data_IF_878953347701
#
_entry.id   IF_878953347701
#
_cell.length_a   1.000
_cell.length_b   1.000
_cell.length_c   1.000
_cell.angle_alpha   90.00
_cell.angle_beta   90.00
_cell.angle_gamma   90.00
#
_symmetry.space_group_name_H-M   'P 1'
#
loop_
_entity.id
_entity.type
_entity.pdbx_description
1 polymer ?
#
# COMPACT_ATOMS: atom_id res chain seq x y z
N UNK A 1 -54.09 9.76 -4.93
CA UNK A 1 -52.83 9.87 -3.95
C UNK A 1 -51.55 9.08 -4.38
N UNK A 2 -51.73 7.68 -4.29
CA UNK A 2 -50.63 6.70 -4.84
C UNK A 2 -49.53 6.82 -5.67
N UNK A 3 -49.68 7.70 -6.42
CA UNK A 3 -48.22 7.84 -7.28
C UNK A 3 -47.62 9.22 -6.65
N UNK A 4 -47.69 9.78 -5.87
CA UNK A 4 -46.86 10.32 -4.27
C UNK A 4 -46.27 9.03 -3.46
N UNK A 5 -46.91 8.20 -3.11
CA UNK A 5 -46.03 6.92 -2.91
C UNK A 5 -45.41 6.42 -3.38
N UNK A 6 -45.20 6.49 -4.70
CA UNK A 6 -44.34 5.98 -5.70
C UNK A 6 -43.35 6.94 -5.78
N UNK A 7 -43.06 7.96 -5.89
CA UNK A 7 -41.68 9.14 -5.78
C UNK A 7 -41.47 8.94 -4.37
N UNK A 8 -41.93 9.14 -3.33
CA UNK A 8 -41.67 8.96 -2.01
C UNK A 8 -40.45 8.12 -1.63
N UNK A 9 -41.01 6.60 -2.61
CA UNK A 9 -40.45 5.21 -2.87
C UNK A 9 -38.99 5.46 -3.40
N UNK A 10 -39.18 6.00 -4.70
CA UNK A 10 -37.97 5.98 -5.65
C UNK A 10 -37.06 7.12 -4.54
N UNK A 11 -37.52 8.40 -4.05
CA UNK A 11 -36.28 9.30 -3.32
C UNK A 11 -35.93 8.72 -2.33
N UNK A 12 -36.45 7.73 -1.12
CA UNK A 12 -35.88 6.86 -0.39
C UNK A 12 -34.43 6.12 -0.59
N UNK A 13 -34.93 4.99 -1.83
CA UNK A 13 -34.36 4.29 -2.57
C UNK A 13 -32.85 4.82 -3.34
N UNK A 14 -33.14 6.14 -3.42
CA UNK A 14 -32.13 7.00 -4.02
C UNK A 14 -31.21 7.68 -3.14
N UNK A 15 -31.58 7.82 -2.25
CA UNK A 15 -30.97 8.36 -0.66
C UNK A 15 -30.10 7.30 -0.17
N UNK A 16 -30.41 5.85 -0.02
CA UNK A 16 -29.69 4.78 0.49
C UNK A 16 -28.73 4.52 -0.12
N UNK A 17 -29.03 4.62 -1.75
CA UNK A 17 -28.24 3.60 -2.74
C UNK A 17 -26.88 4.47 -2.68
N UNK A 18 -26.34 5.56 -2.29
CA UNK A 18 -25.36 6.24 -2.37
C UNK A 18 -24.39 6.15 -3.67
N UNK A 19 -25.57 6.32 -5.05
CA UNK A 19 -24.47 6.02 -6.24
C UNK A 19 -24.53 7.85 -6.89
N UNK A 20 -23.91 8.00 -7.60
CA UNK A 20 -23.67 9.59 -8.07
C UNK A 20 -25.02 9.76 -9.07
N UNK A 21 -25.27 11.08 -9.68
CA UNK A 21 -26.42 11.39 -9.87
C UNK A 21 -27.11 10.80 -11.03
N UNK A 22 -26.08 10.61 -11.86
CA UNK A 22 -26.63 9.67 -13.23
C UNK A 22 -26.52 8.90 -13.27
N UNK A 23 -26.04 7.68 -12.33
CA UNK A 23 -26.16 6.11 -12.32
C UNK A 23 -27.74 6.34 -11.24
N UNK A 24 -27.91 7.37 -10.00
CA UNK A 24 -29.01 7.07 -9.32
C UNK A 24 -29.96 7.31 -10.57
N UNK A 25 -29.84 8.28 -11.52
CA UNK A 25 -31.25 8.75 -12.56
C UNK A 25 -31.31 6.99 -13.41
N UNK A 26 -30.72 6.89 -13.90
CA UNK A 26 -30.39 5.47 -14.99
C UNK A 26 -31.59 4.15 -14.24
N UNK A 27 -31.43 4.24 -12.67
CA UNK A 27 -31.66 3.47 -11.97
C UNK A 27 -33.00 3.28 -11.68
N UNK A 28 -33.48 4.76 -10.94
CA UNK A 28 -34.60 5.28 -10.96
C UNK A 28 -35.24 5.01 -11.81
N UNK A 29 -35.32 5.26 -13.04
CA UNK A 29 -35.81 4.99 -14.42
C UNK A 29 -35.87 3.57 -14.57
N UNK A 30 -35.16 3.09 -14.88
CA UNK A 30 -35.32 1.48 -14.52
C UNK A 30 -36.46 1.00 -14.08
N UNK A 31 -36.11 1.27 -12.45
CA UNK A 31 -37.24 0.93 -11.58
C UNK A 31 -38.85 1.35 -11.82
N UNK A 32 -38.47 2.62 -12.25
CA UNK A 32 -40.07 2.69 -12.83
C UNK A 32 -40.79 2.29 -13.97
N UNK A 33 -39.74 2.06 -14.72
CA UNK A 33 -40.19 0.98 -15.94
C UNK A 33 -40.92 -0.15 -15.45
N UNK A 34 -39.82 -0.36 -14.49
CA UNK A 34 -40.07 -2.28 -13.55
C UNK A 34 -41.36 -1.95 -12.80
N UNK A 35 -41.91 -1.38 -12.16
CA UNK A 35 -42.99 -0.48 -11.55
C UNK A 35 -44.20 -0.59 -12.44
N UNK A 36 -44.07 0.20 -13.56
CA UNK A 36 -45.45 0.79 -14.51
C UNK A 36 -45.88 -0.45 -15.12
N UNK A 37 -44.66 -1.67 -15.43
CA UNK A 37 -44.92 -2.86 -16.15
C UNK A 37 -45.38 -3.37 -15.06
N UNK A 38 -45.47 -3.30 -13.97
CA UNK A 38 -46.31 -4.50 -13.04
C UNK A 38 -47.22 -3.79 -12.41
N UNK A 39 -47.72 -2.57 -12.82
CA UNK A 39 -49.45 -2.14 -12.61
C UNK A 39 -49.86 -2.19 -13.43
N UNK A 40 -49.47 -2.40 -15.15
CA UNK A 40 -49.83 -2.82 -16.34
C UNK A 40 -50.68 -4.38 -15.67
N UNK A 41 -49.84 -4.89 -15.35
CA UNK A 41 -50.17 -6.23 -15.08
C UNK A 41 -51.21 -6.28 -14.00
N UNK A 42 -51.10 -5.93 -13.09
CA UNK A 42 -52.62 -5.77 -12.04
C UNK A 42 -53.27 -5.47 -12.26
N UNK A 43 -53.50 -4.48 -13.43
CA UNK A 43 -54.78 -3.85 -13.87
C UNK A 43 -55.52 -4.39 -14.90
N UNK A 44 -54.72 -5.50 -15.94
CA UNK A 44 -55.56 -6.59 -16.77
C UNK A 44 -56.12 -7.31 -15.51
N UNK A 45 -55.02 -7.91 -14.70
CA UNK A 45 -55.99 -9.19 -13.36
C UNK A 45 -56.95 -8.24 -12.81
N UNK A 46 -57.34 -6.89 -12.64
CA UNK A 46 -58.72 -6.73 -12.60
C UNK A 46 -58.29 -5.48 -11.05
N UNK A 47 -57.39 -5.47 -10.50
CA UNK A 47 -57.10 -4.96 -9.40
C UNK A 47 -57.45 -3.34 -9.82
N UNK A 48 -57.82 -2.74 -8.65
CA UNK A 48 -58.14 -1.06 -8.89
C UNK A 48 -56.60 -0.31 -8.53
N UNK A 49 -56.19 0.86 -9.87
CA UNK A 49 -55.14 1.59 -9.54
C UNK A 49 -54.08 1.54 -8.37
N UNK A 50 -55.01 2.36 -7.44
CA UNK A 50 -54.30 2.08 -5.91
C UNK A 50 -54.41 0.66 -5.07
N UNK A 51 -55.08 -0.43 -5.44
CA UNK A 51 -54.12 -1.51 -4.83
C UNK A 51 -52.92 -2.28 -5.73
N UNK A 52 -53.39 -2.00 -6.69
CA UNK A 52 -51.94 -2.43 -7.56
C UNK A 52 -50.70 -1.44 -7.11
N UNK A 53 -50.88 -0.55 -6.93
CA UNK A 53 -49.26 0.33 -6.78
C UNK A 53 -48.83 -0.35 -4.92
N UNK A 54 -50.22 -0.49 -3.90
CA UNK A 54 -49.90 -1.41 -3.11
C UNK A 54 -48.99 -2.28 -2.74
N UNK A 55 -49.55 -3.36 -3.92
CA UNK A 55 -49.50 -5.12 -4.12
C UNK A 55 -47.65 -4.60 -4.61
N UNK A 56 -47.68 -3.94 -5.69
CA UNK A 56 -46.43 -3.93 -6.24
C UNK A 56 -45.52 -3.25 -5.41
N UNK A 57 -45.52 -2.39 -4.65
CA UNK A 57 -44.40 -1.41 -3.62
C UNK A 57 -44.21 -2.81 -2.63
N UNK A 58 -45.48 -3.89 -1.96
CA UNK A 58 -45.20 -5.23 -1.03
C UNK A 58 -44.58 -6.32 -1.61
N UNK A 59 -44.35 -5.99 -3.16
CA UNK A 59 -43.48 -7.29 -4.15
C UNK A 59 -42.08 -6.74 -3.95
N UNK A 60 -41.68 -5.35 -3.81
CA UNK A 60 -40.82 -4.95 -4.29
C UNK A 60 -39.96 -4.88 -2.84
N UNK A 61 -41.09 -4.82 -1.40
CA UNK A 61 -39.98 -4.62 -0.43
C UNK A 61 -39.82 -3.65 0.09
N UNK A 62 -38.86 -3.67 1.24
CA UNK A 62 -38.23 -2.14 1.61
C UNK A 62 -37.46 -1.75 1.05
N UNK A 63 -37.56 -0.28 0.91
CA UNK A 63 -36.20 0.18 -0.05
C UNK A 63 -34.77 0.49 0.56
N UNK A 64 -34.75 0.12 2.24
CA UNK A 64 -33.69 -0.06 2.14
C UNK A 64 -33.16 -1.15 2.49
N UNK A 65 -33.67 -2.31 2.57
CA UNK A 65 -33.05 -3.85 2.00
C UNK A 65 -32.90 -3.93 0.70
N UNK A 66 -33.61 -3.49 -0.24
CA UNK A 66 -33.62 -3.42 -1.84
C UNK A 66 -32.11 -2.67 -2.12
N UNK A 67 -31.82 -1.73 -1.31
CA UNK A 67 -30.95 -0.43 -1.68
C UNK A 67 -29.44 -1.74 -1.02
N UNK A 68 -29.72 -2.66 0.10
CA UNK A 68 -28.99 -3.28 0.52
C UNK A 68 -28.02 -4.10 -0.52
N UNK A 69 -29.13 -4.95 -1.05
CA UNK A 69 -29.20 -5.74 -2.15
C UNK A 69 -28.09 -5.48 -3.27
N UNK A 70 -28.67 -4.18 -3.62
CA UNK A 70 -27.65 -3.08 -4.93
C UNK A 70 -26.51 -2.81 -4.18
N UNK A 71 -26.18 -2.71 -3.57
CA UNK A 71 -25.00 -2.30 -2.88
C UNK A 71 -24.13 -3.62 -2.69
N UNK A 72 -24.15 -4.83 -2.48
CA UNK A 72 -23.73 -5.81 -2.11
C UNK A 72 -23.90 -6.37 -3.94
N UNK A 73 -24.17 -5.97 -4.72
CA UNK A 73 -24.20 -6.73 -6.06
C UNK A 73 -22.94 -5.78 -6.75
N UNK A 74 -23.46 -4.49 -6.93
CA UNK A 74 -22.46 -3.35 -7.37
C UNK A 74 -21.13 -3.81 -6.88
N UNK A 75 -20.93 -4.15 -5.40
CA UNK A 75 -19.42 -4.47 -5.56
C UNK A 75 -18.43 -5.65 -5.44
N UNK A 76 -19.27 -6.82 -5.65
CA UNK A 76 -19.34 -8.08 -6.37
C UNK A 76 -19.40 -7.67 -7.69
N UNK A 77 -19.34 -7.08 -8.61
CA UNK A 77 -19.44 -6.43 -10.16
C UNK A 77 -17.88 -5.80 -10.26
N UNK A 78 -17.47 -5.11 -9.15
CA UNK A 78 -16.61 -4.17 -9.52
C UNK A 78 -15.71 -5.09 -9.22
N UNK A 79 -15.24 -6.00 -8.12
CA UNK A 79 -14.26 -7.11 -8.15
C UNK A 79 -14.12 -7.81 -9.01
N UNK A 80 -15.67 -8.41 -9.97
CA UNK A 80 -15.40 -9.19 -10.71
C UNK A 80 -14.69 -8.54 -12.26
N UNK A 81 -15.17 -7.64 -12.32
CA UNK A 81 -14.64 -6.76 -13.28
C UNK A 81 -13.23 -6.21 -13.24
N UNK A 82 -12.72 -5.94 -12.30
CA UNK A 82 -11.15 -5.93 -11.94
C UNK A 82 -10.79 -7.08 -11.98
N UNK A 83 -11.18 -8.65 -11.50
CA UNK A 83 -10.77 -9.24 -12.07
C UNK A 83 -10.33 -10.17 -13.41
N UNK A 84 -11.19 -8.88 -14.16
CA UNK A 84 -11.52 -9.64 -15.43
C UNK A 84 -10.89 -8.87 -16.35
N UNK A 85 -10.33 -7.54 -16.27
CA UNK A 85 -9.44 -6.48 -16.64
C UNK A 85 -7.61 -7.00 -16.26
N UNK A 86 -7.59 -7.40 -15.04
CA UNK A 86 -6.18 -8.07 -15.20
C UNK A 86 -5.79 -9.28 -15.61
N UNK A 87 -7.23 -10.60 -15.51
CA UNK A 87 -7.05 -12.11 -16.62
C UNK A 87 -6.51 -10.95 -17.87
N UNK A 88 -7.32 -9.86 -18.62
CA UNK A 88 -7.07 -9.65 -20.33
C UNK A 88 -5.64 -8.99 -20.22
N UNK A 89 -5.35 -8.33 -19.14
CA UNK A 89 -3.52 -7.65 -19.64
C UNK A 89 -2.64 -9.13 -19.59
N UNK A 90 -3.08 -10.11 -18.64
CA UNK A 90 -2.00 -11.01 -18.65
C UNK A 90 -2.30 -11.90 -20.02
N UNK A 91 -3.38 -12.08 -20.54
CA UNK A 91 -3.63 -12.45 -21.85
C UNK A 91 -2.84 -12.05 -23.33
N UNK A 92 -3.23 -10.92 -22.91
CA UNK A 92 -2.20 -9.52 -23.92
C UNK A 92 -0.99 -9.80 -23.76
N UNK A 93 -0.06 -9.58 -22.80
CA UNK A 93 1.48 -9.91 -22.43
C UNK A 93 2.17 -11.20 -22.51
N UNK A 94 1.20 -12.38 -22.24
CA UNK A 94 1.43 -13.52 -22.87
C UNK A 94 1.34 -13.83 -24.53
N UNK A 95 0.73 -13.56 -25.01
CA UNK A 95 0.45 -13.07 -26.24
C UNK A 95 1.97 -12.52 -27.08
N UNK A 96 1.95 -11.24 -26.26
CA UNK A 96 3.28 -10.03 -26.74
C UNK A 96 4.31 -10.58 -26.58
N UNK A 97 4.96 -11.80 -25.44
CA UNK A 97 6.03 -12.40 -25.54
C UNK A 97 5.90 -13.88 -26.05
N UNK A 98 5.15 -14.42 -26.93
CA UNK A 98 5.22 -15.63 -28.12
C UNK A 98 5.37 -14.95 -29.27
N UNK A 99 4.95 -13.51 -29.49
CA UNK A 99 5.16 -13.52 -30.84
C UNK A 99 6.40 -12.51 -30.19
N UNK A 100 7.15 -11.74 -29.32
CA UNK A 100 7.95 -11.05 -29.34
C UNK A 100 9.50 -12.48 -29.83
N UNK A 101 9.03 -13.80 -28.45
CA UNK A 101 10.08 -14.66 -29.28
C UNK A 101 10.09 -15.54 -30.03
N UNK A 102 8.68 -15.19 -31.20
CA UNK A 102 8.83 -15.87 -32.53
C UNK A 102 9.46 -15.24 -33.34
N UNK A 103 9.54 -13.74 -33.50
CA UNK A 103 10.03 -13.14 -34.45
C UNK A 103 11.38 -12.32 -33.94
N UNK A 104 12.07 -12.68 -32.81
CA UNK A 104 13.36 -12.51 -32.58
C UNK A 104 14.04 -13.34 -33.44
N UNK A 105 14.33 -13.41 -34.53
CA UNK A 105 14.91 -14.30 -35.11
C UNK A 105 16.35 -13.61 -35.32
N UNK A 106 17.23 -13.73 -35.08
CA UNK A 106 18.66 -13.82 -34.96
C UNK A 106 19.49 -12.98 -35.93
N UNK A 107 20.30 -11.85 -35.48
CA UNK A 107 21.20 -11.30 -36.64
C UNK A 107 22.53 -12.37 -35.94
N UNK A 108 23.28 -13.18 -36.83
CA UNK A 108 24.35 -13.67 -37.16
C UNK A 108 24.51 -13.96 -35.88
N UNK A 109 24.28 -15.44 -36.03
CA UNK A 109 25.54 -16.70 -35.18
C UNK A 109 26.79 -16.74 -35.75
N UNK A 110 28.01 -16.25 -35.28
CA UNK A 110 29.33 -16.97 -35.83
C UNK A 110 29.54 -18.34 -36.43
N UNK A 111 29.84 -18.43 -37.38
CA UNK A 111 30.22 -19.88 -37.79
C UNK A 111 31.01 -20.77 -36.59
N UNK A 112 31.01 -21.90 -36.30
CA UNK A 112 31.87 -22.49 -35.48
C UNK A 112 33.30 -22.98 -36.25
N UNK A 113 34.62 -22.32 -35.84
CA UNK A 113 35.58 -22.78 -36.33
C UNK A 113 36.03 -23.79 -35.38
N UNK A 114 36.57 -24.75 -36.69
CA UNK A 114 36.99 -26.02 -36.55
C UNK A 114 38.45 -25.74 -35.58
N UNK A 115 38.21 -26.77 -34.44
CA UNK A 115 39.07 -26.85 -33.05
C UNK A 115 40.04 -28.45 -33.96
N UNK A 116 40.71 -28.04 -34.40
CA UNK A 116 41.90 -28.90 -34.66
C UNK A 116 42.32 -29.93 -33.14
N UNK A 117 42.33 -31.17 -33.65
CA UNK A 117 42.85 -31.75 -32.88
C UNK A 117 44.30 -32.03 -33.12
N UNK A 118 45.09 -32.08 -31.91
CA UNK A 118 46.47 -32.16 -31.74
C UNK A 118 46.39 -33.15 -30.56
N UNK A 119 46.42 -34.12 -31.13
CA UNK A 119 46.88 -35.32 -30.68
C UNK A 119 48.40 -35.36 -29.82
N UNK A 120 48.95 -35.90 -28.50
CA UNK A 120 49.74 -36.24 -28.16
C UNK A 120 49.73 -37.14 -27.18
N UNK A 121 50.75 -38.38 -27.48
CA UNK A 121 50.47 -39.69 -26.73
C UNK A 121 51.62 -39.88 -25.73
N UNK A 122 51.56 -40.59 -24.75
CA UNK A 122 52.68 -40.48 -23.93
C UNK A 122 52.69 -40.17 -22.13
N UNK A 123 52.44 -40.89 -21.13
CA UNK A 123 52.97 -42.15 -20.97
C UNK A 123 53.54 -42.26 -19.37
N UNK A 124 52.72 -42.74 -18.77
CA UNK A 124 52.36 -42.82 -17.28
C UNK A 124 53.93 -42.48 -16.58
N UNK A 125 53.83 -42.14 -14.60
CA UNK A 125 54.08 -43.14 -14.17
C UNK A 125 53.95 -42.46 -12.54
N UNK A 126 52.99 -43.25 -11.82
CA UNK A 126 52.98 -42.79 -10.32
C UNK A 126 54.53 -43.65 -9.56
N UNK A 127 55.08 -42.58 -8.39
CA UNK A 127 54.50 -43.24 -7.10
C UNK A 127 54.43 -42.25 -6.43
N UNK A 128 54.42 -42.45 -4.68
CA UNK A 128 54.53 -42.15 -3.66
C UNK A 128 53.31 -40.57 -3.64
N UNK A 129 52.63 -41.66 -2.27
CA UNK A 129 52.99 -41.98 -0.51
C UNK A 129 53.88 -40.59 0.40
N UNK A 130 52.71 -39.72 1.11
CA UNK A 130 53.43 -39.04 1.50
C UNK A 130 53.74 -37.58 2.11
N UNK A 131 53.23 -36.49 1.76
CA UNK A 131 53.03 -35.29 2.45
C UNK A 131 51.60 -34.95 2.41
N UNK A 132 51.73 -34.24 3.80
CA UNK A 132 50.39 -33.78 4.42
C UNK A 132 49.53 -32.36 3.43
N UNK A 133 48.68 -32.61 3.35
CA UNK A 133 48.14 -31.46 2.41
C UNK A 133 47.84 -30.55 3.46
N UNK A 134 48.13 -29.27 3.16
CA UNK A 134 47.51 -27.85 3.17
C UNK A 134 46.78 -27.51 3.28
N UNK A 135 45.47 -27.33 4.58
CA UNK A 135 44.48 -27.50 4.28
C UNK A 135 43.88 -26.07 3.52
N UNK A 136 42.90 -26.65 2.27
CA UNK A 136 43.05 -25.39 1.15
C UNK A 136 41.85 -24.25 1.86
N UNK A 137 42.46 -23.22 1.91
CA UNK A 137 42.34 -22.19 2.29
C UNK A 137 41.39 -21.72 1.70
N UNK A 138 40.50 -22.36 0.57
CA UNK A 138 39.64 -22.21 -1.11
C UNK A 138 38.32 -22.18 -0.66
N UNK A 139 38.10 -21.65 0.41
CA UNK A 139 36.79 -21.08 0.52
C UNK A 139 36.08 -19.64 1.49
N UNK A 140 36.77 -18.98 0.48
CA UNK A 140 36.22 -17.35 0.28
C UNK A 140 35.75 -17.59 -1.04
N UNK A 141 34.38 -18.38 -0.66
CA UNK A 141 33.19 -17.94 -1.64
C UNK A 141 32.71 -16.37 -1.76
N UNK A 142 32.94 -15.51 -2.77
CA UNK A 142 32.75 -14.46 -2.67
C UNK A 142 31.76 -13.57 -2.20
N UNK A 143 31.84 -12.60 -1.42
CA UNK A 143 30.83 -11.81 -0.98
C UNK A 143 29.46 -11.12 -2.54
N UNK A 144 29.97 -11.48 -3.44
CA UNK A 144 29.11 -10.89 -4.23
C UNK A 144 27.83 -12.29 -4.94
N UNK A 145 27.62 -13.40 -4.33
CA UNK A 145 26.81 -14.41 -4.21
C UNK A 145 25.80 -13.76 -2.97
N UNK A 146 26.06 -13.26 -1.62
CA UNK A 146 25.29 -13.00 -0.79
C UNK A 146 24.48 -11.51 -1.42
N UNK A 147 25.10 -10.56 -1.90
CA UNK A 147 24.42 -9.60 -2.40
C UNK A 147 23.40 -9.98 -3.26
N UNK A 148 23.93 -10.73 -4.44
CA UNK A 148 22.77 -11.47 -5.13
C UNK A 148 21.09 -11.80 -4.06
N UNK A 149 21.69 -12.31 -3.40
CA UNK A 149 20.40 -13.09 -2.78
C UNK A 149 20.34 -11.94 -1.78
N UNK A 150 20.70 -10.43 -1.49
CA UNK A 150 20.07 -9.65 -0.99
C UNK A 150 19.35 -8.71 -1.43
N UNK A 151 19.63 -8.51 -2.94
CA UNK A 151 18.35 -7.85 -3.99
C UNK A 151 17.52 -8.96 -4.39
N UNK A 152 17.44 -9.96 -4.07
CA UNK A 152 16.23 -11.09 -4.66
C UNK A 152 15.38 -10.98 -3.17
N UNK A 153 15.93 -10.87 -1.89
CA UNK A 153 15.00 -10.65 -0.61
C UNK A 153 14.76 -8.99 -0.79
N UNK A 154 13.87 -8.51 -1.83
CA UNK A 154 12.74 -7.15 -1.60
C UNK A 154 12.00 -7.78 -0.50
N UNK A 155 11.33 -6.86 0.34
CA UNK A 155 10.64 -6.71 1.32
C UNK A 155 9.69 -7.68 0.52
N UNK A 156 8.95 -8.69 1.51
CA UNK A 156 7.99 -9.53 1.05
C UNK A 156 6.54 -8.95 1.69
N UNK A 157 6.52 -7.64 0.35
CA UNK A 157 5.18 -7.50 -0.02
C UNK A 157 4.20 -8.51 0.15
N UNK A 158 3.05 -8.58 0.86
CA UNK A 158 2.20 -9.65 0.46
C UNK A 158 1.60 -8.99 -0.45
N UNK A 159 1.68 -9.94 -1.92
CA UNK A 159 1.09 -9.91 -3.31
C UNK A 159 -0.25 -9.34 -3.12
N UNK A 160 -1.22 -8.91 -1.74
CA UNK A 160 -1.97 -8.43 -1.70
C UNK A 160 -1.58 -7.07 -0.97
N UNK A 161 -0.91 -6.05 -1.17
CA UNK A 161 -0.70 -4.86 -0.33
C UNK A 161 -1.40 -4.54 -1.15
N UNK A 162 -2.49 -3.58 -0.04
CA UNK A 162 -3.83 -3.13 -0.98
C UNK A 162 -3.57 -1.66 -1.87
N UNK A 163 -3.83 -1.47 -3.19
CA UNK A 163 -3.51 -0.76 -4.27
C UNK A 163 -3.28 1.02 -3.86
N UNK A 164 -2.76 0.99 -2.72
CA UNK A 164 -3.27 2.19 -2.06
C UNK A 164 -1.92 3.14 -2.07
N UNK A 165 -0.22 2.46 -1.67
CA UNK A 165 0.40 2.89 -1.95
C UNK A 165 0.99 3.80 -3.40
N UNK A 166 0.57 2.91 -4.18
CA UNK A 166 0.31 3.21 -5.92
C UNK A 166 -0.33 4.85 -6.21
N UNK A 167 -1.43 4.64 -5.17
CA UNK A 167 -2.73 5.53 -5.68
C UNK A 167 -1.78 7.09 -4.92
N UNK A 168 -1.39 6.51 -3.23
CA UNK A 168 -1.44 7.94 -2.85
C UNK A 168 -0.03 8.45 -3.19
N UNK A 169 1.07 7.66 -4.20
CA UNK A 169 2.61 8.39 -4.77
C UNK A 169 2.20 8.63 -6.20
N UNK A 170 0.68 8.66 -6.62
CA UNK A 170 -0.04 9.13 -7.99
C UNK A 170 0.11 10.86 -7.88
N UNK A 171 0.41 11.77 -8.77
CA UNK A 171 0.82 12.75 -9.10
C UNK A 171 -0.85 13.62 -9.77
N UNK A 172 -1.58 14.61 -8.61
CA UNK A 172 -3.21 15.04 -8.56
C UNK A 172 -2.92 16.68 -9.61
N UNK A 173 -3.90 17.25 -9.98
CA UNK A 173 -4.07 18.42 -10.12
C UNK A 173 -5.68 18.54 -10.14
N UNK A 174 -5.96 19.25 -9.03
CA UNK A 174 -6.86 19.46 -8.13
C UNK A 174 -6.99 21.18 -7.77
N UNK A 175 -8.67 21.44 -8.17
CA UNK A 175 -8.44 23.13 -8.03
C UNK A 175 -10.01 22.82 -6.82
N UNK A 176 -9.89 23.15 -5.34
CA UNK A 176 -10.32 22.89 -4.69
C UNK A 176 -10.58 24.48 -3.91
N UNK A 177 -9.89 25.19 -4.58
CA UNK A 177 -10.39 26.84 -3.75
C UNK A 177 -11.70 27.49 -4.00
N UNK A 178 -11.95 27.43 -2.45
CA UNK A 178 -13.64 28.18 -2.60
C UNK A 178 -14.64 26.74 -2.22
N UNK A 179 -14.52 25.02 -2.93
CA UNK A 179 -14.84 24.40 -1.94
C UNK A 179 -15.17 24.11 -0.97
N UNK A 180 -15.88 23.19 -0.42
CA UNK A 180 -16.34 22.95 1.07
C UNK A 180 -15.61 21.64 1.26
N UNK A 181 -14.85 21.06 2.31
CA UNK A 181 -14.52 20.28 2.53
C UNK A 181 -14.52 18.44 1.79
N UNK A 182 -16.38 18.66 2.02
CA UNK A 182 -16.67 17.64 1.88
C UNK A 182 -16.63 17.44 0.33
N UNK A 183 -16.87 18.23 -0.31
CA UNK A 183 -16.89 18.78 -2.04
C UNK A 183 -15.32 18.36 -2.40
N UNK A 184 -14.48 18.45 -1.59
CA UNK A 184 -12.90 18.40 -1.73
C UNK A 184 -12.79 16.57 -1.83
N UNK A 185 -13.13 16.06 -0.50
CA UNK A 185 -13.41 14.66 -0.30
C UNK A 185 -14.30 13.76 -1.51
N UNK A 186 -14.98 14.25 -1.54
CA UNK A 186 -15.89 13.97 -3.00
C UNK A 186 -14.90 14.12 -4.63
N UNK A 187 -14.67 14.87 -4.89
CA UNK A 187 -13.64 15.40 -6.22
C UNK A 187 -12.35 14.60 -5.88
N UNK A 188 -11.69 14.50 -4.81
CA UNK A 188 -10.49 13.17 -5.03
C UNK A 188 -10.85 12.06 -4.76
N UNK A 189 -12.07 11.67 -3.71
CA UNK A 189 -12.43 10.40 -4.19
C UNK A 189 -12.94 10.12 -6.13
N UNK A 190 -13.71 10.38 -6.52
CA UNK A 190 -13.89 10.55 -8.19
C UNK A 190 -12.69 10.80 -8.81
N UNK A 191 -11.96 11.80 -8.94
CA UNK A 191 -10.40 11.66 -9.95
C UNK A 191 -9.76 10.31 -9.11
N UNK A 192 -9.66 10.04 -8.08
CA UNK A 192 -8.99 9.07 -7.98
C UNK A 192 -9.39 7.33 -7.67
N UNK A 193 -11.23 7.28 -7.86
CA UNK A 193 -11.30 6.16 -8.17
C UNK A 193 -11.89 5.24 -7.02
N UNK A 194 -11.22 5.55 -5.79
CA UNK A 194 -11.44 5.12 -4.78
C UNK A 194 -12.50 6.15 -4.01
N UNK A 195 -13.47 5.05 -2.22
CA UNK A 195 -13.81 5.91 -1.67
C UNK A 195 -13.19 6.21 -0.47
N UNK A 196 -13.86 7.19 -0.35
CA UNK A 196 -13.69 8.40 0.84
C UNK A 196 -14.44 8.08 1.95
N UNK A 197 -14.35 7.71 3.54
CA UNK A 197 -14.99 7.99 4.20
C UNK A 197 -14.70 8.80 5.54
N UNK A 198 -15.54 9.89 5.85
CA UNK A 198 -15.26 10.78 6.96
C UNK A 198 -16.35 9.85 8.19
N UNK A 199 -14.78 9.41 9.19
CA UNK A 199 -15.51 8.50 10.44
C UNK A 199 -16.36 9.71 11.41
N UNK A 200 -16.93 8.94 12.36
CA UNK A 200 -17.60 10.01 13.07
C UNK A 200 -17.09 10.73 13.98
N UNK A 201 -15.47 10.35 14.14
CA UNK A 201 -14.49 11.20 15.27
C UNK A 201 -14.75 11.99 14.85
N UNK A 202 -14.39 12.26 13.19
CA UNK A 202 -14.28 13.95 12.63
C UNK A 202 -15.43 14.97 12.63
N UNK A 203 -16.83 14.51 12.33
CA UNK A 203 -18.03 15.22 12.79
C UNK A 203 -18.19 15.29 14.19
N UNK A 204 -17.61 14.56 15.21
CA UNK A 204 -17.84 15.00 16.89
C UNK A 204 -16.87 16.41 16.83
N UNK A 205 -15.59 16.53 16.19
CA UNK A 205 -14.35 17.53 16.48
C UNK A 205 -14.86 18.56 15.61
N UNK A 206 -15.34 18.89 14.19
CA UNK A 206 -15.36 20.00 13.52
C UNK A 206 -16.83 20.37 13.24
N UNK A 207 -17.86 19.22 13.51
CA UNK A 207 -19.18 19.79 13.17
C UNK A 207 -19.72 19.42 12.01
N UNK A 208 -20.24 20.22 11.14
CA UNK A 208 -20.50 20.40 9.53
C UNK A 208 -19.71 20.91 9.09
N UNK A 209 -18.51 19.60 7.86
CA UNK A 209 -17.46 19.93 7.18
C UNK A 209 -18.37 20.62 6.22
N UNK A 210 -19.47 20.57 5.68
CA UNK A 210 -20.01 21.82 4.37
C UNK A 210 -19.37 23.41 4.85
N UNK A 211 -19.21 23.34 5.69
CA UNK A 211 -18.89 24.85 6.78
C UNK A 211 -17.79 25.61 6.49
N UNK A 212 -16.72 24.19 6.44
CA UNK A 212 -14.97 24.31 6.14
C UNK A 212 -14.79 24.70 4.54
N UNK A 213 -14.18 26.01 4.28
CA UNK A 213 -13.76 26.21 2.65
C UNK A 213 -12.38 26.08 2.83
N UNK A 214 -12.41 25.66 1.35
CA UNK A 214 -10.66 25.59 1.00
C UNK A 214 -9.71 26.52 0.64
N UNK A 215 -9.12 27.54 1.12
CA UNK A 215 -8.63 28.11 1.03
C UNK A 215 -7.29 28.05 -0.40
N UNK A 216 -6.91 26.79 -1.08
CA UNK A 216 -5.19 26.31 -1.58
C UNK A 216 -6.00 25.85 -2.74
N UNK A 217 -5.32 25.92 -4.01
CA UNK A 217 -5.42 24.83 -5.02
C UNK A 217 -3.87 23.95 -5.11
N UNK A 218 -4.21 22.73 -5.19
CA UNK A 218 -2.96 21.83 -5.33
C UNK A 218 -2.25 21.50 -6.80
N UNK A 219 -1.15 21.64 -7.59
CA UNK A 219 -0.95 21.60 -9.02
C UNK A 219 0.26 20.27 -8.56
N UNK A 220 0.15 19.22 -9.88
CA UNK A 220 1.39 18.37 -9.97
C UNK A 220 1.68 17.51 -8.61
N UNK A 221 1.34 17.55 -7.52
CA UNK A 221 1.52 17.22 -6.00
C UNK A 221 1.14 15.40 -5.81
N UNK A 222 1.80 15.12 -4.74
CA UNK A 222 1.51 13.53 -5.02
C UNK A 222 0.29 13.45 -3.77
N UNK A 223 -0.83 12.43 -4.09
CA UNK A 223 -1.97 12.49 -3.49
C UNK A 223 -1.89 12.63 -1.66
N UNK A 224 -1.04 11.86 -1.45
CA UNK A 224 -0.09 11.74 -0.02
C UNK A 224 0.25 13.27 0.62
N UNK A 225 0.89 14.00 0.01
CA UNK A 225 1.26 15.67 0.00
C UNK A 225 -0.09 16.26 0.21
N UNK A 226 -1.13 16.29 -0.72
CA UNK A 226 -2.47 16.86 -0.89
C UNK A 226 -3.36 16.42 0.11
N UNK A 227 -3.79 15.21 0.83
CA UNK A 227 -4.21 14.58 1.82
C UNK A 227 -3.61 15.36 3.32
N UNK A 228 -1.95 15.14 3.65
CA UNK A 228 -1.66 15.99 4.57
C UNK A 228 -1.73 17.77 4.63
N UNK A 229 -1.38 18.33 3.44
CA UNK A 229 -1.68 19.66 3.62
C UNK A 229 -2.90 20.12 3.48
N UNK A 230 -3.94 19.43 3.53
CA UNK A 230 -5.50 19.21 3.51
C UNK A 230 -5.68 19.16 4.47
N UNK A 231 -5.42 18.09 5.42
CA UNK A 231 -5.79 18.02 6.61
C UNK A 231 -5.51 18.33 7.76
N UNK A 232 -3.99 18.38 7.71
CA UNK A 232 -3.25 18.92 9.02
C UNK A 232 -3.81 20.46 9.43
N UNK A 233 -4.05 21.17 8.92
CA UNK A 233 -4.81 22.66 9.65
C UNK A 233 -5.58 22.23 10.16
N UNK A 234 -6.47 21.24 10.40
CA UNK A 234 -7.67 20.54 10.84
C UNK A 234 -7.71 19.63 12.01
N UNK A 235 -6.26 19.37 12.34
CA UNK A 235 -5.48 18.22 12.99
C UNK A 235 -6.47 16.67 12.42
N UNK A 236 -6.34 16.18 11.44
CA UNK A 236 -6.87 15.41 10.74
C UNK A 236 -5.74 14.49 10.31
N UNK A 237 -6.00 13.51 10.11
CA UNK A 237 -5.15 12.46 9.24
C UNK A 237 -6.01 11.48 8.69
N UNK A 238 -5.25 10.37 7.85
CA UNK A 238 -6.31 9.75 7.05
C UNK A 238 -5.74 7.88 7.04
N UNK A 239 -6.24 6.84 7.01
CA UNK A 239 -5.89 5.26 7.48
C UNK A 239 -6.20 4.88 5.95
N UNK A 240 -5.84 4.21 5.06
CA UNK A 240 -6.24 3.19 4.00
C UNK A 240 -6.34 1.97 4.43
N UNK A 241 -8.01 1.62 4.75
CA UNK A 241 -8.19 0.26 4.86
C UNK A 241 -9.76 -0.27 4.18
N UNK A 242 -9.00 -1.63 4.04
CA UNK A 242 -10.21 -2.51 2.91
C UNK A 242 -10.99 -1.55 1.40
N UNK A 243 -9.69 -1.15 1.23
CA UNK A 243 -10.09 -0.31 -0.33
C UNK A 243 -10.67 0.67 -0.08
N UNK A 244 -10.74 1.36 1.54
CA UNK A 244 -11.59 2.46 1.68
C UNK A 244 -10.45 3.93 2.77
N UNK A 245 -10.38 4.86 2.09
CA UNK A 245 -9.72 5.90 2.35
C UNK A 245 -10.56 6.38 3.75
N UNK A 246 -10.38 6.19 4.77
CA UNK A 246 -10.76 6.70 6.25
C UNK A 246 -10.48 8.27 6.68
N UNK A 247 -10.96 8.81 6.79
CA UNK A 247 -10.83 10.75 7.07
C UNK A 247 -10.88 10.39 8.77
N UNK A 248 -10.06 10.72 10.01
CA UNK A 248 -10.25 10.62 11.13
C UNK A 248 -9.33 11.43 11.91
N UNK A 249 -9.86 11.72 13.15
CA UNK A 249 -8.96 12.34 13.92
C UNK A 249 -7.63 11.99 14.25
N UNK A 250 -6.45 12.38 14.52
CA UNK A 250 -5.07 12.24 15.28
C UNK A 250 -5.34 11.18 16.21
N UNK A 251 -6.21 11.27 17.32
CA UNK A 251 -6.93 10.80 18.52
C UNK A 251 -7.20 9.78 18.28
N UNK A 252 -8.34 9.33 16.97
CA UNK A 252 -8.28 8.06 16.68
C UNK A 252 -8.05 7.20 16.40
N UNK A 253 -7.29 7.65 15.24
CA UNK A 253 -5.91 6.68 14.90
C UNK A 253 -5.06 6.13 15.74
N UNK A 254 -4.52 6.59 16.96
CA UNK A 254 -3.79 6.20 17.55
C UNK A 254 -4.42 5.36 18.84
N UNK A 255 -5.43 5.56 19.04
CA UNK A 255 -6.33 5.05 20.12
C UNK A 255 -7.51 3.77 19.40
N UNK A 256 -7.76 4.15 18.10
CA UNK A 256 -8.71 2.71 17.78
C UNK A 256 -7.81 1.52 16.78
N UNK A 257 -7.73 0.69 17.55
CA UNK A 257 -6.53 -0.88 17.26
C UNK A 257 -6.62 -1.06 15.53
N UNK A 258 -8.12 -0.94 15.25
CA UNK A 258 -8.67 -0.69 13.76
C UNK A 258 -7.99 -0.26 12.99
N UNK A 259 -7.47 0.92 12.73
CA UNK A 259 -6.79 1.84 11.85
C UNK A 259 -5.41 1.30 11.65
N UNK A 260 -4.49 0.22 12.71
CA UNK A 260 -3.19 0.16 12.99
C UNK A 260 -3.34 -0.64 11.74
N UNK A 261 -2.29 -1.20 11.22
CA UNK A 261 -1.41 -1.75 10.01
C UNK A 261 -0.02 -2.85 10.61
N UNK A 262 0.00 -3.90 10.19
CA UNK A 262 0.74 -4.58 10.46
C UNK A 262 1.64 -4.96 9.52
N UNK A 263 3.17 -4.92 9.51
CA UNK A 263 4.19 -4.26 8.65
C UNK A 263 4.95 -5.33 9.14
N UNK A 264 5.77 -5.40 8.08
CA UNK A 264 6.78 -6.54 8.10
C UNK A 264 8.07 -6.51 7.16
N UNK A 265 9.44 -5.36 8.68
CA UNK A 265 10.34 -4.93 7.60
C UNK A 265 11.71 -6.21 7.82
N UNK A 266 11.94 -6.95 6.67
CA UNK A 266 13.58 -7.32 6.62
C UNK A 266 14.40 -6.64 6.75
N UNK A 267 15.34 -7.07 7.77
CA UNK A 267 16.43 -6.28 8.48
C UNK A 267 17.71 -6.96 8.18
N UNK A 268 17.61 -8.49 7.14
CA UNK A 268 18.68 -9.34 7.36
C UNK A 268 19.45 -9.06 6.72
N UNK A 269 19.48 -8.08 5.78
CA UNK A 269 20.63 -7.11 4.79
C UNK A 269 21.45 -6.34 5.79
N UNK A 270 20.93 -5.47 6.22
CA UNK A 270 21.39 -4.90 7.19
C UNK A 270 22.28 -5.27 8.74
N UNK A 271 21.52 -6.52 9.16
CA UNK A 271 22.18 -7.43 10.33
C UNK A 271 23.00 -8.11 9.70
N UNK A 272 23.41 -8.62 8.37
CA UNK A 272 24.24 -9.68 7.90
C UNK A 272 25.99 -8.41 7.39
N UNK A 273 25.36 -7.44 7.42
CA UNK A 273 26.59 -6.20 7.60
C UNK A 273 27.02 -6.17 9.17
N UNK A 274 26.76 -6.02 9.62
CA UNK A 274 26.83 -6.10 10.93
C UNK A 274 27.46 -6.79 11.79
N UNK A 275 26.94 -8.33 11.64
CA UNK A 275 27.58 -9.27 12.41
C UNK A 275 27.79 -10.76 10.73
N UNK A 276 29.43 -10.72 10.55
CA UNK A 276 29.74 -11.45 9.40
C UNK A 276 28.86 -12.94 9.00
N UNK A 277 28.78 -13.33 10.67
CA UNK A 277 28.61 -14.62 11.01
C UNK A 277 27.17 -15.10 11.83
N UNK A 278 26.20 -14.79 11.57
CA UNK A 278 25.26 -14.91 12.20
C UNK A 278 24.91 -16.51 12.65
N UNK A 279 25.33 -17.40 11.84
CA UNK A 279 25.28 -18.60 12.39
C UNK A 279 25.86 -18.91 13.65
N UNK A 280 27.11 -18.64 13.73
CA UNK A 280 28.11 -19.14 14.56
C UNK A 280 27.90 -18.05 16.05
N UNK A 281 27.49 -16.77 15.43
CA UNK A 281 27.32 -16.07 16.65
C UNK A 281 25.55 -15.32 16.69
N UNK A 282 25.33 -15.84 17.20
CA UNK A 282 23.46 -15.68 17.38
C UNK A 282 23.05 -15.11 18.69
N UNK A 283 24.06 -14.71 19.73
CA UNK A 283 23.87 -13.87 20.70
C UNK A 283 24.25 -11.96 19.67
N UNK A 284 25.54 -12.24 19.28
CA UNK A 284 25.11 -11.02 18.12
C UNK A 284 24.66 -10.51 17.62
N UNK A 285 24.04 -11.48 17.47
CA UNK A 285 22.45 -10.95 16.05
C UNK A 285 21.47 -10.20 16.91
N UNK A 286 21.18 -11.05 18.31
CA UNK A 286 20.12 -10.94 18.77
C UNK A 286 20.31 -9.52 19.32
N UNK A 287 21.82 -8.93 20.50
CA UNK A 287 21.87 -7.97 20.44
C UNK A 287 21.72 -6.73 19.38
N UNK A 288 22.21 -6.91 18.14
CA UNK A 288 22.30 -6.09 17.08
C UNK A 288 20.58 -5.73 16.38
N UNK A 289 19.69 -6.86 16.61
CA UNK A 289 18.60 -6.30 16.11
C UNK A 289 17.71 -5.81 17.64
N UNK A 290 18.11 -6.09 18.67
CA UNK A 290 17.47 -5.57 19.82
C UNK A 290 17.70 -4.04 19.99
N UNK A 291 19.28 -3.72 19.49
CA UNK A 291 19.83 -2.33 19.09
C UNK A 291 18.86 -1.45 18.29
N UNK A 292 18.67 -2.22 17.03
CA UNK A 292 17.96 -1.78 16.12
C UNK A 292 16.45 -1.67 16.44
N UNK A 293 15.74 -2.37 17.01
CA UNK A 293 14.16 -2.74 17.75
C UNK A 293 14.20 -1.03 18.79
N UNK A 294 15.18 -0.83 19.45
CA UNK A 294 15.08 0.40 20.01
C UNK A 294 15.39 1.62 19.49
N UNK A 295 16.41 1.63 18.73
CA UNK A 295 16.09 2.56 17.58
C UNK A 295 14.98 3.05 17.02
N UNK A 296 14.32 1.76 16.22
CA UNK A 296 12.93 2.34 15.77
C UNK A 296 11.63 2.95 16.83
N UNK A 297 11.95 2.50 18.59
CA UNK A 297 11.77 3.20 19.21
C UNK A 297 11.64 4.42 20.04
N UNK A 298 12.72 4.96 19.46
CA UNK A 298 13.28 6.11 19.66
C UNK A 298 12.96 7.78 18.79
N UNK A 299 12.68 6.75 17.12
CA UNK A 299 12.16 7.82 16.20
C UNK A 299 10.90 8.30 16.02
N UNK A 300 10.20 7.30 16.23
CA UNK A 300 8.34 7.50 16.25
C UNK A 300 7.61 7.68 17.55
N UNK A 301 7.33 9.26 18.20
CA UNK A 301 6.58 9.63 19.02
C UNK A 301 6.07 8.22 20.05
N UNK A 302 5.27 8.14 20.59
CA UNK A 302 5.36 7.93 22.21
C UNK A 302 4.99 6.04 21.72
N UNK A 303 5.86 5.51 21.70
CA UNK A 303 6.22 4.04 21.71
C UNK A 303 5.70 3.45 23.19
N UNK A 304 4.33 3.39 23.95
CA UNK A 304 4.53 3.29 25.10
C UNK A 304 5.12 1.86 25.41
N UNK A 305 6.14 1.14 26.23
CA UNK A 305 6.51 0.64 27.20
C UNK A 305 5.34 -0.41 27.49
N UNK A 306 5.18 -1.67 27.78
CA UNK A 306 4.32 -2.07 28.64
C UNK A 306 2.52 -2.20 28.46
N UNK A 307 2.33 -2.48 26.92
CA UNK A 307 0.86 -3.02 27.19
C UNK A 307 -0.11 -2.03 27.26
N UNK A 308 -0.04 -0.74 27.67
CA UNK A 308 -1.22 0.44 27.44
C UNK A 308 -0.90 1.56 26.17
N UNK A 309 0.02 0.61 25.57
CA UNK A 309 0.27 1.54 24.05
C UNK A 309 -0.57 0.65 22.91
N UNK A 310 -1.20 1.21 21.69
CA UNK A 310 -1.33 0.53 20.61
C UNK A 310 -0.81 0.02 19.40
N UNK A 311 0.65 0.49 19.31
CA UNK A 311 1.70 0.11 18.50
C UNK A 311 2.41 -0.83 18.93
N UNK A 312 2.71 -2.42 18.53
CA UNK A 312 3.51 -3.51 18.79
C UNK A 312 4.82 -3.57 17.91
N UNK A 313 5.73 -3.97 18.66
CA UNK A 313 7.16 -4.01 17.71
C UNK A 313 7.69 -5.19 18.37
N UNK A 314 7.57 -6.68 17.38
CA UNK A 314 8.32 -7.47 17.75
C UNK A 314 9.66 -8.03 16.38
N UNK A 315 10.37 -8.43 16.80
CA UNK A 315 11.21 -9.68 16.21
C UNK A 315 11.54 -10.86 15.91
N UNK A 316 11.50 -11.17 14.60
CA UNK A 316 11.36 -12.60 14.46
C UNK A 316 12.33 -13.13 13.43
N UNK A 317 13.44 -13.75 13.88
CA UNK A 317 14.19 -14.12 12.66
C UNK A 317 14.84 -13.14 11.45
N UNK A 318 15.27 -11.72 12.21
CA UNK A 318 16.20 -10.72 11.49
C UNK A 318 15.07 -10.39 10.44
N UNK A 319 13.56 -10.13 11.09
CA UNK A 319 12.54 -9.57 10.42
C UNK A 319 11.92 -9.08 11.91
N UNK A 320 11.43 -7.57 11.43
CA UNK A 320 10.87 -6.50 12.47
C UNK A 320 9.76 -6.73 12.21
N UNK A 321 8.67 -7.55 13.24
CA UNK A 321 6.99 -7.11 12.83
C UNK A 321 6.39 -6.08 13.40
N UNK A 322 6.02 -5.50 12.72
CA UNK A 322 5.75 -3.74 13.59
C UNK A 322 4.07 -4.04 13.43
N UNK A 323 3.56 -3.50 14.25
CA UNK A 323 2.21 -3.06 13.99
C UNK A 323 1.63 -1.89 14.80
N UNK A 324 1.79 -0.79 13.93
CA UNK A 324 1.39 1.21 14.02
C UNK A 324 0.47 1.40 13.31
N UNK A 325 0.03 2.63 12.97
CA UNK A 325 -0.52 3.14 12.34
C UNK A 325 0.34 3.66 10.83
N UNK A 326 -0.50 3.62 9.63
CA UNK A 326 0.21 4.29 8.34
C UNK A 326 1.93 5.56 7.84
N UNK A 327 1.65 6.50 9.05
CA UNK A 327 2.37 7.81 9.10
C UNK A 327 3.92 7.04 9.57
N UNK A 328 3.58 6.25 10.78
CA UNK A 328 4.38 5.55 11.39
C UNK A 328 5.60 4.78 10.63
N UNK A 329 4.30 3.77 9.94
CA UNK A 329 5.28 2.82 9.23
C UNK A 329 6.02 3.69 7.70
N UNK A 330 5.89 4.54 7.63
CA UNK A 330 5.83 5.46 6.66
C UNK A 330 7.53 6.08 7.33
N UNK A 331 7.51 6.45 8.20
CA UNK A 331 8.44 6.95 9.04
C UNK A 331 9.83 6.51 9.13
N UNK A 332 9.54 4.52 9.39
CA UNK A 332 10.14 3.74 9.98
C UNK A 332 11.07 3.22 8.60
N UNK A 333 9.98 2.94 7.65
CA UNK A 333 10.80 2.69 5.87
C UNK A 333 11.68 3.63 5.58
N UNK A 334 11.10 4.94 6.02
CA UNK A 334 12.69 5.86 5.74
C UNK A 334 13.84 5.84 6.61
N UNK A 335 13.52 5.85 7.83
CA UNK A 335 14.98 5.00 8.96
C UNK A 335 15.35 3.93 8.16
N UNK A 336 14.83 2.86 8.51
CA UNK A 336 15.30 1.95 8.05
C UNK A 336 16.33 2.13 6.38
N UNK A 337 15.89 2.90 5.51
CA UNK A 337 16.08 3.09 3.84
C UNK A 337 17.39 4.29 3.92
N UNK A 338 17.83 5.04 4.97
CA UNK A 338 18.58 5.81 5.82
C UNK A 338 19.78 5.19 6.79
N UNK A 339 19.61 3.99 7.00
CA UNK A 339 20.45 2.80 7.57
C UNK A 339 21.04 1.86 6.98
N UNK A 340 20.65 1.37 5.61
CA UNK A 340 20.99 0.57 4.31
C UNK A 340 21.88 1.64 3.87
N UNK A 341 21.49 2.90 3.22
CA UNK A 341 22.31 3.39 2.62
C UNK A 341 24.11 3.68 2.20
N UNK A 342 24.42 3.38 3.87
CA UNK A 342 26.35 3.31 3.92
C UNK A 342 26.27 2.43 3.18
N UNK A 343 25.62 1.21 3.52
CA UNK A 343 26.02 0.14 2.92
C UNK A 343 25.87 -0.50 1.88
N UNK A 344 24.58 -0.15 1.10
CA UNK A 344 25.17 -0.10 -0.21
C UNK A 344 25.72 0.84 -0.90
N UNK A 345 26.14 1.78 -0.52
CA UNK A 345 27.62 3.03 -1.18
C UNK A 345 28.64 1.77 -1.19
N UNK A 346 28.54 0.93 0.12
CA UNK A 346 29.67 0.27 0.40
C UNK A 346 30.25 -0.85 -0.09
N UNK A 347 28.97 -1.84 -0.59
CA UNK A 347 29.09 -2.60 -1.38
C UNK A 347 29.13 -2.30 -2.95
N UNK A 348 28.56 -1.26 -3.65
CA UNK A 348 29.29 -0.91 -4.81
C UNK A 348 30.56 -0.24 -4.84
N UNK A 349 31.32 0.42 -3.96
CA UNK A 349 32.02 0.73 -4.44
C UNK A 349 33.67 0.24 -3.89
N UNK A 350 33.06 -1.34 -3.30
CA UNK A 350 34.09 -2.20 -2.73
C UNK A 350 34.95 -3.41 -4.38
N UNK A 351 35.79 -3.01 -4.70
CA UNK A 351 37.10 -3.81 -5.03
C UNK A 351 37.86 -3.61 -3.52
N UNK A 352 37.13 -3.04 -2.75
CA UNK A 352 38.23 -2.95 -1.80
C UNK A 352 37.87 -2.79 0.30
N UNK A 353 37.10 -3.67 0.24
CA UNK A 353 36.35 -3.73 1.25
C UNK A 353 37.12 -4.09 2.76
N UNK A 354 38.41 -4.40 3.03
CA UNK A 354 38.84 -4.47 4.18
C UNK A 354 39.23 -4.23 5.43
N UNK A 355 38.58 -2.55 5.33
CA UNK A 355 39.18 -1.99 6.78
C UNK A 355 37.85 -0.65 6.84
N UNK A 356 36.55 -0.67 6.75
CA UNK A 356 35.63 -0.22 7.44
C UNK A 356 35.20 -0.49 8.91
N UNK A 357 36.28 0.08 9.77
CA UNK A 357 35.29 0.18 11.21
C UNK A 357 34.68 1.39 11.65
N UNK A 358 33.17 0.80 11.98
CA UNK A 358 32.10 1.83 12.25
C UNK A 358 31.98 2.00 13.86
N UNK A 359 32.89 2.21 14.10
CA UNK A 359 32.83 2.91 15.90
C UNK A 359 31.87 3.52 16.24
N UNK A 360 31.57 3.79 17.50
CA UNK A 360 30.44 4.31 18.43
C UNK A 360 29.98 5.58 17.79
N UNK A 361 31.29 6.08 17.54
CA UNK A 361 30.68 7.25 17.43
C UNK A 361 30.42 7.97 15.81
N UNK A 362 30.21 7.38 14.95
CA UNK A 362 29.53 7.09 13.62
C UNK A 362 27.96 7.60 13.75
N UNK A 363 27.55 6.34 14.33
CA UNK A 363 26.13 5.95 14.63
C UNK A 363 25.66 6.85 15.48
N UNK A 364 26.08 7.48 16.43
CA UNK A 364 25.48 8.80 17.27
C UNK A 364 25.81 9.85 16.26
N UNK A 365 26.28 10.28 15.07
CA UNK A 365 26.58 11.73 14.44
C UNK A 365 24.97 11.08 13.50
N UNK A 366 24.79 9.73 13.23
CA UNK A 366 23.23 9.68 12.58
C UNK A 366 22.16 9.77 13.71
N UNK A 367 22.38 9.05 14.48
CA UNK A 367 21.47 9.50 15.81
C UNK A 367 20.91 11.06 15.68
N UNK A 368 22.09 11.66 16.43
CA UNK A 368 21.94 13.28 16.20
C UNK A 368 21.36 14.06 14.81
N UNK A 369 21.91 13.20 14.16
CA UNK A 369 21.50 14.11 12.70
C UNK A 369 20.00 13.82 11.82
N UNK A 370 19.43 12.72 12.84
CA UNK A 370 17.90 12.17 12.80
C UNK A 370 16.99 13.00 13.53
N UNK A 371 17.29 12.99 14.65
CA UNK A 371 17.00 14.03 15.48
C UNK A 371 16.71 16.17 14.88
N UNK A 372 17.92 16.11 14.67
CA UNK A 372 17.80 17.34 14.31
C UNK A 372 17.05 17.76 12.53
N UNK A 373 16.38 16.39 12.06
CA UNK A 373 15.54 16.50 10.89
C UNK A 373 14.60 16.90 11.29
N UNK A 374 14.08 15.72 12.58
CA UNK A 374 12.60 15.80 12.66
C UNK A 374 12.37 17.31 13.87
N UNK A 375 13.01 18.04 14.23
CA UNK A 375 12.73 19.50 15.01
C UNK A 375 12.60 20.51 13.59
N UNK A 376 13.11 20.38 12.40
CA UNK A 376 12.75 20.97 11.39
C UNK A 376 11.65 20.92 10.45
N UNK A 377 10.18 21.05 11.55
CA UNK A 377 9.29 21.41 11.45
C UNK A 377 9.29 22.71 11.12
N UNK A 378 8.77 23.64 9.81
CA UNK A 378 9.22 25.28 9.66
C UNK A 378 8.24 25.99 10.38
N UNK A 379 8.92 26.45 11.88
CA UNK A 379 7.81 27.36 12.53
C UNK A 379 7.43 28.19 11.45
N UNK A 380 6.11 28.06 11.62
CA UNK A 380 5.27 29.14 11.00
C UNK A 380 5.27 30.37 11.44
N UNK A 381 6.55 31.21 11.64
CA UNK A 381 6.72 32.33 11.61
C UNK A 381 5.81 33.64 11.01
N UNK A 382 4.72 33.85 11.73
CA UNK A 382 3.94 35.15 12.12
C UNK A 382 3.62 35.56 10.33
N UNK A 383 2.89 35.26 9.28
CA UNK A 383 2.74 36.28 8.66
C UNK A 383 1.45 36.12 8.56
N UNK A 384 0.23 37.02 9.98
CA UNK A 384 -0.55 37.33 10.13
C UNK A 384 -0.40 39.01 10.08
#
# INVERSE_FOLDING_TARGET
MPEHEFELYLSLLSRFLKLNSQQREEIAEELRGHLEMRLEDLAKEGHSREEAIRIALDEMGDAGELAQHFSTISKSRRRKMIMRCTLGTAAVLACGLVLFTAFWNEPDRPRPMANLVAEDEGGGTLPESGKTKPMDSSVQKRPAEVWELAEKVRVYKSEELEPWDEQLESQYELDLQGLSLQDAFDQISDQGGFLIVVHNSVTASLGDLISIEIEKNYTNLKLRQILYLLLAPLELTYAPKDGVLYILTQDETQDNSDFLQVRMYDCRDYLLVTVPDPQNNPEKLAEKMHHLMNLVMQFEGEWKTAGEGLGTIQSMNGVLVIKQTADAHAAIEQLLNQLRKPYLDVAHNNSAASQIDFGPERLFKLEQKGQSSIEKTPELGSLF
#
